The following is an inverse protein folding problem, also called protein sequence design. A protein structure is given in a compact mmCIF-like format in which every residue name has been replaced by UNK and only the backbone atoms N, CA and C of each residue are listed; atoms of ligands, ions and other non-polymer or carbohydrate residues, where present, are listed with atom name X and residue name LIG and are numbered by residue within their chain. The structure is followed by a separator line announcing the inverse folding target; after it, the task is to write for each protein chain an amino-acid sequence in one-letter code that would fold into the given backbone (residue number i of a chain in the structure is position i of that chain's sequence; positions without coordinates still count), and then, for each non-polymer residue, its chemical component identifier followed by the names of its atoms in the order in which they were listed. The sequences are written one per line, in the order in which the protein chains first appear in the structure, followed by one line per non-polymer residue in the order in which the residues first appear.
data_IF_687994021658
#
_entry.id   IF_687994021658
#
_cell.length_a   1.000
_cell.length_b   1.000
_cell.length_c   1.000
_cell.angle_alpha   90.00
_cell.angle_beta   90.00
_cell.angle_gamma   90.00
#
_symmetry.space_group_name_H-M   'P 1'
#
loop_
_entity.id
_entity.type
_entity.pdbx_description
1 polymer ?
#
# COMPACT_ATOMS: atom_id res chain seq x y z
N UNK A 1 -23.52 -24.37 -0.67
CA UNK A 1 -23.26 -24.30 0.43
C UNK A 1 -22.73 -22.86 1.04
N UNK A 2 -23.24 -22.30 1.63
CA UNK A 2 -22.78 -20.68 1.77
C UNK A 2 -22.02 -20.86 2.79
N UNK A 3 -20.62 -19.99 2.72
CA UNK A 3 -19.69 -19.72 3.37
C UNK A 3 -20.21 -18.24 3.66
N UNK A 4 -19.68 -17.82 4.78
CA UNK A 4 -19.77 -16.19 4.86
C UNK A 4 -18.92 -14.78 4.22
N UNK A 5 -19.19 -14.12 4.30
CA UNK A 5 -17.97 -13.56 4.30
C UNK A 5 -17.83 -12.59 5.79
N UNK A 6 -16.36 -12.81 5.98
CA UNK A 6 -15.68 -12.56 6.97
C UNK A 6 -15.20 -10.73 6.89
N UNK A 7 -16.06 -10.26 7.41
CA UNK A 7 -15.80 -8.41 6.75
C UNK A 7 -14.53 -8.19 8.69
N UNK A 8 -13.33 -7.90 8.07
CA UNK A 8 -12.94 -7.94 9.38
C UNK A 8 -12.54 -6.39 8.88
N UNK A 9 -13.10 -5.78 10.01
CA UNK A 9 -13.00 -4.18 10.31
C UNK A 9 -11.49 -3.88 11.07
N UNK A 10 -10.78 -3.24 10.78
CA UNK A 10 -9.79 -1.94 10.90
C UNK A 10 -9.75 -1.01 11.31
N UNK A 11 -9.85 -0.44 13.02
CA UNK A 11 -9.85 0.73 12.91
C UNK A 11 -8.48 1.55 12.96
N UNK A 12 -8.25 2.90 12.00
CA UNK A 12 -7.18 3.59 11.54
C UNK A 12 -6.67 4.50 12.76
N UNK A 13 -5.69 3.64 13.34
CA UNK A 13 -5.33 4.20 14.67
C UNK A 13 -3.86 5.29 14.11
N UNK A 14 -4.38 6.88 13.56
CA UNK A 14 -3.11 7.84 13.26
C UNK A 14 -2.63 8.80 14.82
N UNK A 15 -1.51 8.51 15.06
CA UNK A 15 -0.77 9.25 15.66
C UNK A 15 -1.36 9.17 17.55
N UNK A 16 0.20 9.07 18.19
CA UNK A 16 0.71 10.05 19.14
C UNK A 16 2.26 9.49 19.51
N UNK A 17 3.13 9.70 19.50
CA UNK A 17 4.33 9.30 20.35
C UNK A 17 5.04 10.67 20.62
N UNK A 18 4.72 11.14 21.70
CA UNK A 18 5.67 12.10 22.06
C UNK A 18 5.38 11.75 23.52
N UNK A 19 6.77 12.80 24.35
CA UNK A 19 7.55 12.55 25.56
C UNK A 19 6.99 13.34 26.74
N UNK A 20 6.54 12.83 27.76
CA UNK A 20 7.04 13.53 28.64
C UNK A 20 7.12 14.40 29.64
N UNK A 21 6.42 14.99 30.89
CA UNK A 21 7.20 15.54 31.42
C UNK A 21 6.04 15.54 32.82
N UNK A 22 6.91 15.41 34.11
CA UNK A 22 6.22 14.98 35.88
C UNK A 22 5.45 16.18 36.53
N UNK A 23 5.10 16.73 36.91
CA UNK A 23 5.42 16.95 38.02
C UNK A 23 3.41 17.28 38.62
N UNK A 24 3.25 17.00 39.75
CA UNK A 24 2.31 16.51 41.24
C UNK A 24 1.24 17.78 40.82
N UNK A 25 -0.27 17.13 41.60
CA UNK A 25 -1.37 17.42 41.53
C UNK A 25 -1.71 18.15 43.21
N UNK A 26 -2.83 18.28 43.37
CA UNK A 26 -4.25 18.57 43.17
C UNK A 26 -5.38 19.32 42.81
N UNK A 27 -6.55 19.29 43.55
CA UNK A 27 -8.10 18.39 42.97
C UNK A 27 -9.12 19.38 42.32
N UNK A 28 -9.43 19.74 41.62
CA UNK A 28 -10.74 19.82 41.31
C UNK A 28 -11.81 18.98 40.94
N UNK A 29 -13.02 18.42 41.14
CA UNK A 29 -14.18 17.87 40.65
C UNK A 29 -14.96 18.31 40.02
N UNK A 30 -14.65 18.27 38.23
CA UNK A 30 -15.84 18.23 37.73
C UNK A 30 -16.57 17.36 37.09
N UNK A 31 -17.84 17.11 37.63
CA UNK A 31 -18.46 16.54 36.74
C UNK A 31 -17.93 15.83 35.54
N UNK A 32 -17.58 14.27 35.37
CA UNK A 32 -17.54 13.65 34.21
C UNK A 32 -18.77 13.00 33.82
N UNK A 33 -19.87 13.74 33.27
CA UNK A 33 -21.21 13.04 32.85
C UNK A 33 -20.62 13.09 31.27
N UNK A 34 -19.94 12.75 30.85
CA UNK A 34 -19.85 12.61 28.93
C UNK A 34 -19.16 12.36 28.39
N UNK A 35 -20.28 10.82 28.69
CA UNK A 35 -20.30 10.17 27.15
C UNK A 35 -18.95 9.74 26.53
N UNK A 36 -17.83 8.90 27.07
CA UNK A 36 -16.72 8.64 25.88
C UNK A 36 -16.79 7.48 25.47
N UNK A 37 -18.52 6.63 25.49
CA UNK A 37 -18.76 5.56 24.24
C UNK A 37 -19.31 6.00 22.94
N UNK A 38 -19.21 7.14 22.77
CA UNK A 38 -19.67 7.77 21.52
C UNK A 38 -19.16 8.36 20.61
N UNK A 39 -17.44 8.95 20.96
CA UNK A 39 -16.90 9.33 20.15
C UNK A 39 -15.82 8.71 18.86
N UNK A 40 -15.72 7.46 19.13
CA UNK A 40 -15.06 6.25 18.03
C UNK A 40 -16.40 6.19 17.45
N UNK A 41 -17.71 5.95 17.45
CA UNK A 41 -18.68 5.66 16.60
C UNK A 41 -19.37 7.01 15.86
N UNK A 42 -18.98 7.80 16.77
CA UNK A 42 -19.41 9.32 15.51
C UNK A 42 -17.98 9.77 14.63
N UNK A 43 -17.36 9.20 15.19
CA UNK A 43 -16.16 9.58 13.79
C UNK A 43 -16.11 8.62 12.65
N UNK A 44 -15.91 7.30 12.85
CA UNK A 44 -16.32 6.29 12.00
C UNK A 44 -17.56 6.74 11.24
N UNK A 45 -18.63 7.00 11.80
CA UNK A 45 -19.62 7.59 10.65
C UNK A 45 -19.40 8.71 9.94
N UNK A 46 -18.51 9.57 9.96
CA UNK A 46 -18.19 10.98 9.42
C UNK A 46 -17.26 10.76 8.51
N UNK A 47 -16.13 9.76 9.28
CA UNK A 47 -14.82 9.66 8.21
C UNK A 47 -14.89 8.09 7.33
N UNK A 48 -15.94 7.65 7.24
CA UNK A 48 -16.18 6.27 6.48
C UNK A 48 -16.38 6.49 4.86
N UNK A 49 -15.90 6.10 3.98
CA UNK A 49 -16.07 6.19 2.61
C UNK A 49 -16.34 5.20 2.01
N UNK A 50 -17.60 4.83 1.06
CA UNK A 50 -17.32 3.71 0.43
C UNK A 50 -17.29 4.00 -1.43
N UNK A 51 -16.24 2.82 -1.43
CA UNK A 51 -15.44 2.54 -3.01
C UNK A 51 -15.95 1.20 -3.28
N UNK A 52 -17.23 1.29 -4.51
CA UNK A 52 -17.64 0.35 -5.23
C UNK A 52 -16.86 -0.04 -6.50
N UNK A 53 -15.72 -1.18 -6.11
CA UNK A 53 -15.23 -1.79 -7.38
C UNK A 53 -16.08 -2.49 -8.16
N UNK A 54 -16.66 -2.15 -9.28
CA UNK A 54 -17.36 -3.06 -10.42
C UNK A 54 -17.26 -3.02 -11.35
N UNK A 55 -16.54 -4.23 -12.07
CA UNK A 55 -16.15 -3.81 -13.74
C UNK A 55 -16.70 -4.50 -14.81
N UNK A 56 -18.70 -4.96 -14.03
CA UNK A 56 -19.38 -5.61 -15.30
C UNK A 56 -19.91 -5.03 -16.19
N UNK A 57 -20.16 -5.08 -17.15
CA UNK A 57 -20.50 -4.39 -18.09
C UNK A 57 -22.13 -3.83 -17.72
N UNK A 58 -23.16 -4.60 -17.49
CA UNK A 58 -24.21 -4.06 -16.75
C UNK A 58 -23.57 -3.95 -15.57
N UNK A 59 -24.17 -2.99 -14.64
CA UNK A 59 -23.72 -2.47 -13.40
C UNK A 59 -25.42 -2.32 -12.63
N UNK A 60 -25.33 -3.46 -11.59
CA UNK A 60 -26.74 -3.17 -10.80
C UNK A 60 -26.99 -2.40 -9.99
N UNK A 61 -27.85 -1.61 -9.62
CA UNK A 61 -28.09 -0.50 -8.35
C UNK A 61 -27.17 -0.43 -7.05
N UNK A 62 -26.39 -0.81 -6.77
CA UNK A 62 -25.90 -0.85 -5.27
C UNK A 62 -26.92 -0.87 -4.18
N UNK A 63 -27.22 -1.32 -3.04
CA UNK A 63 -27.66 -1.26 -1.63
C UNK A 63 -26.77 -0.32 -0.73
N UNK A 64 -27.23 1.26 -0.71
CA UNK A 64 -26.19 1.12 0.31
C UNK A 64 -26.13 0.89 1.60
N UNK A 65 -24.53 0.89 1.81
CA UNK A 65 -24.03 0.60 3.34
C UNK A 65 -24.31 1.55 4.17
N UNK A 66 -25.37 1.00 5.07
CA UNK A 66 -25.39 1.90 6.31
C UNK A 66 -24.38 1.31 7.42
N UNK A 67 -24.32 2.53 7.67
CA UNK A 67 -23.21 2.32 9.42
C UNK A 67 -24.36 3.83 10.19
N UNK A 68 -24.81 2.92 11.51
CA UNK A 68 -25.61 2.89 12.61
C UNK A 68 -27.18 4.33 11.08
N UNK A 69 -27.39 3.17 11.14
CA UNK A 69 -28.61 3.92 9.92
C UNK A 69 -28.67 4.79 9.19
N UNK A 70 -27.08 5.30 8.81
CA UNK A 70 -26.73 6.42 7.98
C UNK A 70 -25.72 6.02 6.55
N UNK A 71 -26.16 6.34 5.30
CA UNK A 71 -26.00 6.02 4.47
C UNK A 71 -24.45 6.59 4.44
N UNK A 72 -23.41 5.51 4.13
CA UNK A 72 -22.00 5.82 4.02
C UNK A 72 -21.55 6.60 2.51
N UNK A 73 -21.46 7.65 2.78
CA UNK A 73 -20.65 8.72 1.38
C UNK A 73 -20.12 7.70 0.66
N UNK A 74 -20.63 7.38 -0.89
CA UNK A 74 -20.12 6.47 -2.23
C UNK A 74 -18.68 7.28 -2.63
N UNK A 75 -17.69 7.23 -2.86
CA UNK A 75 -17.02 7.93 -3.59
C UNK A 75 -16.02 7.23 -4.64
N UNK A 76 -15.84 7.96 -5.20
CA UNK A 76 -15.09 7.04 -6.66
C UNK A 76 -13.07 6.96 -6.61
N UNK A 77 -13.01 7.87 -5.23
CA UNK A 77 -11.28 8.11 -4.37
C UNK A 77 -11.27 7.98 -3.04
N UNK A 78 -10.33 7.33 -2.89
CA UNK A 78 -9.63 7.65 -1.32
C UNK A 78 -8.19 7.77 -0.81
N UNK A 79 -8.14 7.69 0.15
CA UNK A 79 -6.47 7.92 0.77
C UNK A 79 -6.91 6.95 1.70
N UNK A 80 -6.03 5.55 1.31
CA UNK A 80 -6.17 4.92 2.54
C UNK A 80 -4.95 4.18 2.79
N UNK A 81 -4.23 4.73 4.55
CA UNK A 81 -3.24 4.62 4.83
C UNK A 81 -1.76 4.79 3.94
N UNK A 82 -2.09 6.29 3.32
CA UNK A 82 -1.27 6.69 2.71
C UNK A 82 -1.65 6.11 0.80
N UNK A 83 -1.93 5.35 0.53
CA UNK A 83 -2.20 4.68 -0.71
C UNK A 83 -3.65 5.46 -1.26
N UNK A 84 -3.36 5.75 -2.49
CA UNK A 84 -4.81 6.08 -3.50
C UNK A 84 -5.29 5.28 -3.67
N UNK A 85 -6.97 5.23 -3.40
CA UNK A 85 -7.60 3.86 -4.03
C UNK A 85 -8.62 4.55 -4.69
N UNK A 86 -8.92 3.86 -6.01
CA UNK A 86 -9.89 4.49 -6.52
C UNK A 86 -10.91 2.78 -7.32
N UNK A 87 -11.93 3.66 -7.61
CA UNK A 87 -13.07 2.49 -8.11
C UNK A 87 -13.03 1.55 -9.78
N UNK A 88 -11.57 2.58 -10.32
CA UNK A 88 -11.51 2.07 -11.40
C UNK A 88 -10.01 1.04 -11.11
N UNK A 89 -9.60 0.66 -9.94
CA UNK A 89 -7.89 0.57 -9.03
C UNK A 89 -6.93 0.95 -10.58
N UNK A 90 -7.04 1.97 -10.87
CA UNK A 90 -5.97 2.29 -11.52
C UNK A 90 -5.24 3.22 -10.38
N UNK A 91 -3.66 2.93 -10.39
CA UNK A 91 -2.82 3.19 -9.56
C UNK A 91 -2.07 4.82 -10.23
N UNK A 92 -2.23 5.32 -11.09
CA UNK A 92 -1.50 6.66 -11.69
C UNK A 92 -1.56 7.62 -10.69
N UNK A 93 -3.07 7.78 -10.08
CA UNK A 93 -2.93 8.80 -8.55
C UNK A 93 -1.99 8.87 -7.82
N UNK A 94 -1.91 7.41 -7.36
CA UNK A 94 -0.94 7.18 -5.88
C UNK A 94 0.32 6.99 -6.40
N UNK A 95 0.58 6.65 -8.31
CA UNK A 95 2.37 7.10 -8.33
C UNK A 95 2.89 8.55 -8.83
N UNK A 96 1.34 9.24 -9.18
CA UNK A 96 2.01 10.27 -9.32
C UNK A 96 2.46 11.09 -7.93
N UNK A 97 1.42 10.66 -6.91
CA UNK A 97 2.05 11.16 -5.71
C UNK A 97 3.38 10.91 -5.26
N UNK A 98 3.73 9.49 -5.69
CA UNK A 98 4.97 8.75 -5.13
C UNK A 98 6.11 9.78 -5.82
N UNK A 99 5.73 10.26 -6.83
CA UNK A 99 7.07 10.54 -7.69
C UNK A 99 6.60 12.17 -7.50
N UNK A 100 5.90 12.71 -6.69
CA UNK A 100 5.88 14.13 -6.55
C UNK A 100 6.80 14.19 -5.92
N UNK A 101 6.37 13.11 -4.55
CA UNK A 101 7.29 13.15 -3.12
C UNK A 101 8.73 12.46 -3.13
N UNK A 102 8.93 11.47 -4.34
CA UNK A 102 10.33 11.74 -4.03
C UNK A 102 11.05 12.57 -4.95
N UNK A 103 10.64 13.31 -5.55
CA UNK A 103 11.35 14.44 -6.40
C UNK A 103 11.39 15.78 -5.37
N UNK A 104 10.53 16.04 -3.59
CA UNK A 104 10.56 16.62 -2.76
C UNK A 104 12.17 16.08 -2.16
N UNK A 105 11.94 14.81 -1.86
CA UNK A 105 13.25 14.31 -1.31
C UNK A 105 14.71 14.34 -2.06
N UNK A 106 14.41 14.48 -3.50
CA UNK A 106 15.45 14.40 -4.26
C UNK A 106 16.32 16.04 -3.66
N UNK A 107 15.58 17.31 -3.44
CA UNK A 107 15.98 18.71 -3.26
C UNK A 107 17.03 18.18 -2.07
N UNK A 108 16.43 17.26 -0.95
CA UNK A 108 17.83 17.04 -0.16
C UNK A 108 18.62 16.81 -0.24
N UNK A 109 19.03 15.46 -1.10
CA UNK A 109 19.92 14.70 -1.79
C UNK A 109 20.87 15.53 -3.11
N UNK A 110 19.86 16.26 -3.50
CA UNK A 110 21.36 17.10 -3.83
C UNK A 110 21.59 18.60 -3.19
N UNK A 111 20.89 18.86 -1.85
CA UNK A 111 22.08 19.81 -1.02
C UNK A 111 22.95 18.84 0.06
N UNK A 112 22.53 18.04 0.06
CA UNK A 112 24.02 16.92 0.43
C UNK A 112 24.94 16.58 -0.55
N UNK A 113 24.59 16.83 -1.82
CA UNK A 113 25.68 16.60 -3.02
C UNK A 113 26.81 17.64 -2.95
N UNK A 114 25.59 18.87 -2.94
CA UNK A 114 26.61 20.21 -2.74
C UNK A 114 27.59 20.52 -1.34
N UNK A 115 27.24 19.56 -0.36
CA UNK A 115 27.78 19.93 1.19
C UNK A 115 29.18 18.97 0.64
N UNK A 116 29.45 18.33 -0.65
CA UNK A 116 30.66 17.31 -0.54
C UNK A 116 30.18 15.98 0.00
N UNK A 117 29.04 15.25 0.55
CA UNK A 117 28.99 14.35 1.24
C UNK A 117 29.57 13.05 0.70
N UNK A 118 29.99 12.11 1.63
CA UNK A 118 30.69 10.35 0.51
C UNK A 118 29.55 10.10 -0.06
N UNK A 119 29.82 9.71 -1.54
CA UNK A 119 28.75 8.47 -2.23
C UNK A 119 27.52 7.67 -1.27
N UNK A 120 28.77 6.84 -0.25
CA UNK A 120 28.10 5.96 0.65
C UNK A 120 26.78 6.39 1.79
N UNK A 121 27.04 7.58 2.52
CA UNK A 121 26.27 8.40 2.81
C UNK A 121 24.77 8.70 2.04
N UNK A 122 25.32 9.46 0.38
CA UNK A 122 24.38 9.66 -0.47
C UNK A 122 23.08 8.62 -0.67
N UNK A 123 24.12 7.62 -1.21
CA UNK A 123 23.50 6.04 -1.61
C UNK A 123 22.61 5.94 -0.24
N UNK A 124 22.74 5.92 0.79
CA UNK A 124 22.21 5.64 2.45
C UNK A 124 20.83 6.21 2.15
N UNK A 125 20.93 7.39 2.39
CA UNK A 125 19.76 8.20 2.25
C UNK A 125 19.19 8.30 1.18
N UNK A 126 19.48 8.10 -0.10
CA UNK A 126 18.74 7.57 -1.22
C UNK A 126 17.74 6.59 -0.80
N UNK A 127 18.44 5.34 -0.44
CA UNK A 127 17.88 3.80 0.17
C UNK A 127 16.83 4.04 0.81
N UNK A 128 16.93 4.96 1.96
CA UNK A 128 16.28 5.15 3.22
C UNK A 128 15.28 6.14 3.11
N UNK A 129 15.13 6.97 2.00
CA UNK A 129 14.60 8.38 2.16
C UNK A 129 13.49 8.32 0.78
N UNK A 130 14.32 8.03 -0.47
CA UNK A 130 13.20 8.17 -1.47
C UNK A 130 13.07 6.70 -1.92
N UNK A 131 14.04 6.06 -2.12
CA UNK A 131 13.46 4.41 -2.00
C UNK A 131 12.68 3.75 -1.55
N UNK A 132 13.02 4.14 -0.10
CA UNK A 132 11.96 3.05 0.35
C UNK A 132 9.98 4.18 0.48
N UNK A 133 10.38 5.38 -0.29
CA UNK A 133 8.99 5.91 -0.15
C UNK A 133 8.47 5.46 -1.50
N UNK A 134 9.16 5.33 -2.77
CA UNK A 134 8.43 4.93 -3.73
C UNK A 134 8.43 3.15 -4.23
N UNK A 135 8.74 2.65 -3.20
CA UNK A 135 8.83 1.23 -2.77
C UNK A 135 7.64 0.82 -2.21
N UNK A 136 7.39 1.91 -0.77
CA UNK A 136 6.22 1.45 -0.45
C UNK A 136 4.60 0.69 -1.11
N UNK A 137 3.86 0.06 -0.22
CA UNK A 137 3.02 -0.86 -0.53
C UNK A 137 3.40 -1.45 -1.84
N UNK A 138 4.88 -1.47 -3.04
CA UNK A 138 4.45 -2.02 -4.07
C UNK A 138 4.19 -2.79 -4.95
N UNK A 139 4.09 -3.94 -3.69
CA UNK A 139 3.57 -5.36 -3.71
C UNK A 139 2.03 -5.31 -4.51
N UNK A 140 1.05 -4.04 -4.02
CA UNK A 140 -0.02 -4.04 -4.20
C UNK A 140 -0.33 -3.32 -5.30
N UNK A 141 0.72 -2.25 -5.75
CA UNK A 141 0.11 -1.39 -6.78
C UNK A 141 0.96 -1.32 -8.40
N UNK A 142 2.13 -2.31 -8.43
CA UNK A 142 2.89 -2.50 -9.16
C UNK A 142 2.34 -3.28 -10.66
N UNK A 143 1.17 -4.20 -10.10
CA UNK A 143 0.56 -4.91 -11.30
C UNK A 143 0.20 -4.07 -12.18
N UNK A 144 -0.63 -3.63 -11.55
CA UNK A 144 -1.50 -2.60 -12.21
C UNK A 144 -0.98 -1.66 -13.01
N UNK A 145 -0.02 -1.22 -12.74
CA UNK A 145 1.18 -0.20 -13.27
C UNK A 145 1.04 -0.08 -14.81
N UNK A 146 0.61 1.58 -15.39
CA UNK A 146 0.61 1.45 -17.05
C UNK A 146 2.14 1.60 -16.95
N UNK A 147 2.52 1.61 -18.59
CA UNK A 147 3.90 2.03 -18.74
C UNK A 147 4.26 3.27 -18.78
N UNK A 148 3.57 4.06 -18.91
CA UNK A 148 4.08 5.88 -18.51
C UNK A 148 4.10 6.15 -17.00
N UNK A 149 3.55 4.87 -15.85
CA UNK A 149 3.66 4.72 -14.90
C UNK A 149 5.54 4.69 -14.49
N UNK A 150 5.49 3.37 -14.76
CA UNK A 150 7.06 3.06 -14.66
C UNK A 150 7.99 3.76 -15.03
N UNK A 151 7.33 4.22 -16.19
CA UNK A 151 8.78 5.22 -16.75
C UNK A 151 9.06 6.52 -16.27
N UNK A 152 7.62 7.11 -15.33
CA UNK A 152 7.87 8.05 -14.24
C UNK A 152 8.75 7.88 -12.85
N UNK A 153 8.21 6.70 -12.45
CA UNK A 153 9.04 6.29 -11.39
C UNK A 153 10.72 6.21 -11.30
N UNK A 154 10.65 5.40 -12.85
CA UNK A 154 12.05 5.48 -13.43
C UNK A 154 12.89 6.40 -13.73
N UNK A 155 12.36 7.22 -14.20
CA UNK A 155 13.35 8.85 -13.74
C UNK A 155 13.37 9.31 -12.16
N UNK A 156 13.07 8.76 -11.59
CA UNK A 156 13.19 9.09 -10.69
C UNK A 156 14.66 8.26 -9.89
N UNK A 157 14.50 7.31 -10.38
CA UNK A 157 15.40 6.45 -10.30
C UNK A 157 16.88 7.00 -10.30
N UNK A 158 16.58 6.99 -11.83
CA UNK A 158 18.15 7.44 -13.09
C UNK A 158 18.47 8.95 -12.52
N UNK A 159 17.67 9.62 -11.67
CA UNK A 159 17.81 11.29 -11.27
C UNK A 159 18.58 10.91 -10.12
N UNK A 160 18.70 10.03 -9.22
CA UNK A 160 18.73 9.70 -7.91
C UNK A 160 20.28 8.80 -8.65
N UNK A 161 20.67 7.97 -9.27
CA UNK A 161 21.25 7.55 -9.98
C UNK A 161 22.79 8.59 -10.16
N UNK A 162 22.55 9.37 -10.78
CA UNK A 162 23.20 10.78 -11.45
C UNK A 162 24.09 11.15 -10.08
N UNK A 163 23.35 11.57 -9.06
CA UNK A 163 23.33 12.61 -7.87
C UNK A 163 24.29 12.13 -6.77
N UNK A 164 23.98 10.31 -6.82
CA UNK A 164 24.90 9.53 -5.72
C UNK A 164 25.97 9.13 -6.67
N UNK A 165 26.06 9.24 -8.20
CA UNK A 165 26.96 8.45 -9.02
C UNK A 165 27.35 7.06 -8.92
N UNK A 166 26.18 6.04 -8.23
CA UNK A 166 26.05 4.85 -8.06
C UNK A 166 25.10 4.01 -8.74
N UNK A 167 25.30 3.30 -9.29
CA UNK A 167 24.47 2.31 -9.90
C UNK A 167 22.87 2.09 -8.89
N UNK A 168 21.64 1.97 -9.27
CA UNK A 168 20.71 1.63 -8.40
C UNK A 168 19.68 0.82 -8.84
N UNK A 169 19.19 -0.24 -8.33
CA UNK A 169 18.17 -1.05 -8.74
C UNK A 169 17.08 -0.31 -9.87
N UNK A 170 16.87 -1.20 -10.87
CA UNK A 170 16.20 -0.68 -11.55
C UNK A 170 14.54 -1.35 -10.82
N UNK A 171 13.40 -0.28 -10.62
CA UNK A 171 12.35 0.24 -9.72
C UNK A 171 11.07 -1.41 -10.27
N UNK A 172 11.42 -1.68 -11.43
CA UNK A 172 10.37 -3.33 -11.79
C UNK A 172 11.28 -4.23 -11.21
N UNK A 173 12.37 -4.28 -10.94
CA UNK A 173 13.58 -5.30 -9.78
C UNK A 173 13.08 -5.50 -8.62
N UNK A 174 13.03 -4.30 -8.27
CA UNK A 174 12.52 -4.53 -7.01
C UNK A 174 11.11 -4.73 -7.05
N UNK A 175 10.24 -4.06 -7.53
CA UNK A 175 9.03 -4.74 -7.67
C UNK A 175 9.11 -6.38 -8.11
N UNK A 176 9.48 -6.78 -8.58
CA UNK A 176 9.59 -8.48 -8.36
C UNK A 176 10.03 -9.29 -7.61
N UNK A 177 11.57 -8.35 -6.69
CA UNK A 177 12.07 -8.74 -5.21
C UNK A 177 10.84 -9.17 -4.62
N UNK A 178 10.05 -8.08 -4.33
CA UNK A 178 9.34 -7.26 -3.58
C UNK A 178 8.01 -9.00 -3.32
N UNK A 179 7.89 -8.53 -4.83
CA UNK A 179 6.66 -9.34 -4.81
C UNK A 179 7.08 -11.43 -4.49
N UNK A 180 8.13 -11.14 -4.96
CA UNK A 180 8.51 -13.04 -4.44
C UNK A 180 8.96 -12.91 -2.85
N UNK A 181 9.44 -12.22 -2.35
CA UNK A 181 9.70 -11.59 -0.61
C UNK A 181 8.56 -11.84 -0.11
N UNK A 182 7.52 -10.91 -0.63
CA UNK A 182 6.09 -11.42 -0.03
C UNK A 182 5.09 -12.45 -0.53
N UNK A 183 5.35 -13.49 -1.31
CA UNK A 183 4.99 -14.54 -1.80
C UNK A 183 5.88 -15.69 -0.54
N UNK A 184 6.57 -15.53 -0.70
CA UNK A 184 7.59 -16.47 0.73
C UNK A 184 7.12 -16.10 2.12
N UNK A 185 7.15 -15.32 2.44
CA UNK A 185 6.87 -14.94 3.60
C UNK A 185 5.04 -15.67 4.15
N UNK A 186 4.16 -15.84 2.89
CA UNK A 186 3.42 -16.45 2.98
C UNK A 186 3.15 -17.95 2.53
N UNK A 187 4.32 -18.57 2.16
CA UNK A 187 4.57 -20.04 2.49
C UNK A 187 5.54 -20.48 3.17
N UNK A 188 6.04 -19.55 4.20
CA UNK A 188 6.69 -19.94 5.61
C UNK A 188 5.64 -19.96 6.24
N UNK A 189 4.65 -19.66 6.11
CA UNK A 189 3.85 -19.07 7.28
C UNK A 189 1.92 -20.70 6.70
N UNK A 190 1.87 -21.57 7.02
CA UNK A 190 0.87 -22.38 7.01
C UNK A 190 -0.32 -22.17 7.64
N UNK A 191 -0.21 -21.12 8.50
CA UNK A 191 -1.60 -20.44 8.92
C UNK A 191 -2.13 -19.27 8.39
N UNK A 192 -1.40 -19.05 7.56
CA UNK A 192 -1.69 -17.25 6.64
C UNK A 192 -2.50 -17.26 6.02
N UNK A 193 -3.95 -17.06 6.05
CA UNK A 193 -5.42 -16.81 5.43
C UNK A 193 -5.02 -17.21 4.15
N UNK A 194 -4.15 -17.07 3.31
CA UNK A 194 -3.97 -17.12 1.58
C UNK A 194 -2.96 -17.93 1.63
N UNK A 195 -2.54 -18.97 1.69
CA UNK A 195 -1.24 -19.50 2.08
C UNK A 195 -1.74 -20.49 0.80
N UNK A 196 -3.20 -21.41 1.45
CA UNK A 196 -3.63 -22.37 0.31
C UNK A 196 -3.42 -21.73 -1.43
N UNK A 197 -3.68 -20.23 -1.56
CA UNK A 197 -3.37 -19.70 -2.96
C UNK A 197 -1.92 -20.23 -3.90
N UNK A 198 -1.56 -20.73 -2.51
CA UNK A 198 0.31 -21.27 -2.95
C UNK A 198 0.29 -22.99 -3.81
N UNK A 199 -1.18 -23.27 -4.18
CA UNK A 199 -0.98 -25.12 -4.02
C UNK A 199 -0.20 -25.63 -4.70
N UNK A 200 0.83 -26.22 -4.43
CA UNK A 200 2.22 -26.90 -5.61
C UNK A 200 1.41 -27.91 -6.67
N UNK A 201 1.75 -28.63 -7.18
CA UNK A 201 1.61 -29.44 -8.65
C UNK A 201 1.98 -30.82 -7.72
N UNK A 202 2.12 -32.23 -8.12
CA UNK A 202 2.09 -33.05 -7.86
C UNK A 202 3.87 -33.70 -7.79
N UNK A 203 4.59 -32.84 -8.80
CA UNK A 203 6.15 -32.82 -8.78
C UNK A 203 6.49 -31.96 -7.64
N UNK A 204 6.08 -31.39 -6.60
CA UNK A 204 6.31 -30.35 -6.09
C UNK A 204 7.52 -29.12 -6.46
N UNK A 205 7.67 -29.16 -7.38
CA UNK A 205 8.96 -28.39 -7.83
C UNK A 205 7.81 -27.03 -8.63
N UNK A 206 6.34 -27.13 -8.89
CA UNK A 206 5.91 -25.91 -9.24
C UNK A 206 4.58 -25.71 -8.95
N UNK A 207 3.96 -24.12 -8.54
CA UNK A 207 2.97 -24.12 -8.05
C UNK A 207 2.04 -23.88 -9.22
N UNK A 208 0.74 -24.20 -8.97
CA UNK A 208 -1.08 -24.68 -10.06
C UNK A 208 -1.08 -22.65 -9.91
N UNK A 209 -0.86 -22.51 -11.63
CA UNK A 209 -1.69 -21.49 -12.25
C UNK A 209 -2.72 -21.44 -12.17
N UNK A 210 -2.79 -19.83 -11.24
CA UNK A 210 -4.67 -19.42 -11.03
C UNK A 210 -5.23 -18.94 -12.29
N UNK A 211 -6.35 -19.47 -12.78
CA UNK A 211 -6.81 -19.10 -14.10
C UNK A 211 -7.31 -17.68 -14.53
N UNK A 212 -6.39 -17.13 -15.30
CA UNK A 212 -6.81 -15.40 -15.28
C UNK A 212 -7.66 -15.17 -16.55
N UNK A 213 -9.11 -14.60 -16.23
CA UNK A 213 -9.81 -13.74 -17.66
C UNK A 213 -9.50 -12.67 -18.43
N UNK A 214 -8.81 -12.08 -17.42
CA UNK A 214 -8.39 -10.26 -17.10
C UNK A 214 -7.00 -10.44 -17.09
N UNK A 215 -6.27 -9.06 -18.04
CA UNK A 215 -5.09 -8.84 -17.83
C UNK A 215 -4.81 -8.16 -16.30
N UNK A 216 -6.02 -7.64 -15.81
CA UNK A 216 -6.00 -6.81 -14.45
C UNK A 216 -5.27 -7.94 -13.62
N UNK A 217 -6.46 -9.23 -13.66
CA UNK A 217 -6.72 -9.90 -12.54
C UNK A 217 -5.04 -11.16 -13.09
N UNK A 218 -4.46 -11.49 -14.06
CA UNK A 218 -3.52 -11.47 -14.38
C UNK A 218 -2.29 -11.12 -13.28
N UNK A 219 -1.97 -9.68 -13.41
CA UNK A 219 -1.23 -8.94 -13.21
C UNK A 219 -1.41 -8.24 -11.18
N UNK A 220 -2.76 -9.12 -10.69
CA UNK A 220 -2.67 -8.89 -9.65
C UNK A 220 -1.31 -10.14 -8.67
N UNK A 221 -1.69 -9.56 -7.40
CA UNK A 221 -0.14 -10.04 -6.74
C UNK A 221 -0.32 -11.51 -6.80
N UNK A 222 -1.12 -12.52 -6.61
CA UNK A 222 -0.93 -13.91 -6.05
C UNK A 222 -0.82 -14.48 -8.00
N UNK A 223 -1.69 -14.07 -9.12
CA UNK A 223 -1.32 -14.82 -9.97
C UNK A 223 0.32 -14.07 -10.58
N UNK A 224 0.93 -13.18 -10.49
CA UNK A 224 1.81 -12.45 -10.44
C UNK A 224 3.11 -13.33 -9.50
N UNK A 225 2.79 -13.58 -8.40
CA UNK A 225 3.58 -13.82 -7.87
C UNK A 225 3.84 -15.26 -7.86
N UNK A 226 2.30 -16.59 -8.38
CA UNK A 226 3.10 -17.62 -8.91
C UNK A 226 4.21 -17.80 -10.13
N UNK A 227 3.84 -17.21 -11.13
CA UNK A 227 4.39 -16.57 -12.58
C UNK A 227 6.06 -16.58 -12.55
N UNK A 228 6.20 -15.77 -11.08
CA UNK A 228 7.46 -15.43 -10.45
C UNK A 228 8.26 -16.79 -10.26
N UNK A 229 7.49 -17.22 -9.46
CA UNK A 229 7.90 -18.41 -8.55
C UNK A 229 8.59 -19.97 -9.26
N UNK A 230 7.31 -20.07 -10.52
CA UNK A 230 7.42 -21.02 -11.23
C UNK A 230 8.62 -20.67 -12.60
N UNK A 231 9.16 -19.20 -12.31
CA UNK A 231 9.97 -19.32 -13.44
C UNK A 231 11.70 -19.13 -12.96
N UNK A 232 11.61 -18.96 -11.13
CA UNK A 232 12.85 -19.51 -10.36
C UNK A 232 13.30 -20.82 -10.54
#
# INVERSE_FOLDING_TARGET
LNHPFMTTVYPSCDGYFQKENRHVCPPLCFHNSILTHDWPQARAEKESREIIVDFRKSRPTHTPLLINDSAVEVVSSTKFLGVHINDNLSWSPHISSLVKKGQQRMHFLRGMKRASLPPPILQTFYRGTIESQLTSYISIWSGSCRASDWKSLQRVVRTGEKITGALLPCIKDIAERRCLSRAHQILSDPTHPNHGLFSPLASGRRFRSILCRTTRLLNSFFPRAIRLLNAT
#
